data_IF_521264458434
#
_entry.id   IF_521264458434
#
_cell.length_a   1.000
_cell.length_b   1.000
_cell.length_c   1.000
_cell.angle_alpha   90.00
_cell.angle_beta   90.00
_cell.angle_gamma   90.00
#
_symmetry.space_group_name_H-M   'P 1'
#
loop_
_entity.id
_entity.type
_entity.pdbx_description
1 polymer ?
#
# COMPACT_ATOMS: atom_id res chain seq x y z
N UNK A 1 20.57 0.95 -5.07
CA UNK A 1 18.51 1.05 -4.33
C UNK A 1 17.82 1.76 -5.22
N UNK A 2 16.82 1.16 -5.55
CA UNK A 2 15.56 1.58 -6.62
C UNK A 2 14.46 1.27 -6.12
N UNK A 3 13.49 2.31 -6.45
CA UNK A 3 12.10 2.82 -6.25
C UNK A 3 11.17 1.83 -6.72
N UNK A 4 10.44 0.78 -6.11
CA UNK A 4 9.35 -0.31 -6.87
C UNK A 4 8.18 0.19 -6.42
N UNK A 5 7.02 -0.03 -7.10
CA UNK A 5 5.69 -0.03 -6.77
C UNK A 5 5.42 -1.23 -6.21
N UNK A 6 4.46 -1.19 -5.22
CA UNK A 6 4.00 -2.26 -4.41
C UNK A 6 2.66 -2.07 -4.15
N UNK A 7 1.61 -3.06 -4.37
CA UNK A 7 0.05 -3.09 -4.70
C UNK A 7 -0.49 -3.69 -3.13
N UNK A 8 -0.87 -2.62 -2.50
CA UNK A 8 -2.24 -3.55 -1.41
C UNK A 8 -3.08 -3.41 -1.16
N UNK A 9 -3.79 -4.03 -0.30
CA UNK A 9 -5.68 -3.99 -0.20
C UNK A 9 -5.49 -2.98 1.45
N UNK A 10 -6.74 -1.92 1.16
CA UNK A 10 -6.78 -1.83 2.74
C UNK A 10 -6.49 -2.34 3.79
N UNK A 11 -6.92 -3.22 4.24
CA UNK A 11 -6.66 -3.76 5.14
C UNK A 11 -5.11 -4.23 5.36
N UNK A 12 -4.51 -4.61 4.42
CA UNK A 12 -2.98 -5.08 4.41
C UNK A 12 -2.17 -3.56 4.87
N UNK A 13 -3.00 -2.12 3.94
CA UNK A 13 -2.06 -0.84 4.47
C UNK A 13 -2.59 -0.65 5.99
N UNK A 14 -3.66 -1.23 6.46
CA UNK A 14 -4.10 -0.72 7.67
C UNK A 14 -2.89 -1.94 8.99
N UNK A 15 -2.73 -3.10 8.35
CA UNK A 15 -1.98 -4.19 9.22
C UNK A 15 -0.24 -3.44 9.28
N UNK A 16 -0.11 -3.07 7.68
CA UNK A 16 1.29 -2.23 7.44
C UNK A 16 1.84 -1.14 8.94
N UNK A 17 0.48 0.05 8.71
CA UNK A 17 0.64 1.25 9.61
C UNK A 17 -0.06 0.48 11.38
N UNK A 18 0.28 -0.35 11.81
CA UNK A 18 0.01 -1.09 13.33
C UNK A 18 1.02 -2.05 12.88
N UNK A 19 1.75 -2.24 12.17
CA UNK A 19 3.36 -2.97 12.49
C UNK A 19 2.79 -4.79 12.26
N UNK A 20 1.76 -4.82 12.11
CA UNK A 20 1.29 -6.02 12.22
C UNK A 20 1.60 -6.81 10.84
N UNK A 21 1.85 -6.73 9.80
CA UNK A 21 2.42 -7.03 8.61
C UNK A 21 3.63 -6.48 7.89
N UNK A 22 5.18 -7.42 8.03
CA UNK A 22 6.07 -7.34 8.05
C UNK A 22 6.72 -8.30 6.66
N UNK A 23 6.09 -8.90 6.18
CA UNK A 23 6.03 -9.83 5.10
C UNK A 23 5.26 -9.90 3.81
N UNK A 24 5.71 -10.09 2.72
CA UNK A 24 4.99 -10.34 1.57
C UNK A 24 5.49 -11.08 0.76
N UNK A 25 4.90 -12.20 -0.20
CA UNK A 25 4.98 -13.11 -0.93
C UNK A 25 4.70 -12.20 -2.45
N UNK A 26 5.15 -12.95 -3.77
CA UNK A 26 4.86 -12.19 -4.67
C UNK A 26 5.71 -13.22 -5.62
N UNK A 27 5.24 -13.87 -6.54
CA UNK A 27 5.27 -14.72 -7.69
C UNK A 27 6.93 -14.60 -8.48
N UNK A 28 7.92 -15.62 -8.51
CA UNK A 28 9.01 -14.98 -9.33
C UNK A 28 9.02 -14.27 -10.82
N UNK A 29 7.54 -14.23 -11.53
CA UNK A 29 7.45 -14.10 -12.37
C UNK A 29 7.15 -12.35 -12.27
N UNK A 30 6.56 -11.84 -11.02
CA UNK A 30 6.42 -10.67 -10.90
C UNK A 30 7.56 -9.64 -11.01
N UNK A 31 7.23 -8.20 -11.75
CA UNK A 31 8.30 -7.13 -11.25
C UNK A 31 8.91 -7.06 -9.96
N UNK A 32 8.65 -7.17 -8.89
CA UNK A 32 9.50 -7.15 -8.25
C UNK A 32 10.59 -8.36 -7.53
N UNK A 33 10.51 -9.77 -8.45
CA UNK A 33 11.49 -10.65 -8.76
C UNK A 33 12.70 -10.21 -8.35
N UNK A 34 13.13 -8.98 -8.75
CA UNK A 34 14.09 -7.97 -8.64
C UNK A 34 14.65 -7.34 -7.51
N UNK A 35 13.74 -7.58 -7.00
CA UNK A 35 13.73 -6.65 -5.41
C UNK A 35 15.00 -7.19 -4.88
N UNK A 36 15.87 -6.00 -4.27
CA UNK A 36 17.23 -6.60 -3.31
C UNK A 36 16.85 -5.94 -2.23
N UNK A 37 17.52 -6.52 -0.94
CA UNK A 37 18.05 -5.70 0.46
C UNK A 37 18.19 -4.07 -0.04
N UNK A 38 17.73 -3.29 0.68
CA UNK A 38 17.99 -2.05 0.63
C UNK A 38 17.11 -0.96 -0.39
N UNK A 39 16.47 -1.96 -1.64
CA UNK A 39 15.47 -1.34 -2.18
C UNK A 39 14.29 -0.54 -1.73
N UNK A 40 13.70 0.29 -2.19
CA UNK A 40 12.36 0.99 -1.58
C UNK A 40 11.05 0.26 -2.55
N UNK A 41 10.25 0.33 -1.54
CA UNK A 41 9.21 -0.20 -2.19
C UNK A 41 7.63 0.94 -1.72
N UNK A 42 7.49 1.75 -2.70
CA UNK A 42 6.32 2.66 -2.11
C UNK A 42 5.04 1.85 -2.53
N UNK A 43 4.17 2.08 -1.35
CA UNK A 43 2.84 1.19 -1.55
C UNK A 43 1.86 2.34 -2.13
N UNK A 44 1.18 0.99 -3.31
CA UNK A 44 -0.30 1.81 -3.85
C UNK A 44 -1.21 1.05 -2.99
N UNK A 45 -2.09 2.11 -3.04
CA UNK A 45 -3.50 1.71 -2.26
C UNK A 45 -4.76 2.27 -3.24
N UNK A 46 -5.68 1.99 -2.59
CA UNK A 46 -7.01 2.33 -3.60
C UNK A 46 -6.91 4.18 -2.48
N UNK A 47 -7.23 4.91 -3.69
CA UNK A 47 -7.01 6.55 -2.90
C UNK A 47 -7.76 7.42 -3.61
N UNK A 48 -8.06 8.52 -3.35
CA UNK A 48 -9.27 9.60 -4.16
C UNK A 48 -8.37 10.91 -3.97
N UNK A 49 -8.69 11.93 -4.90
CA UNK A 49 -7.95 12.81 -5.04
C UNK A 49 -8.81 13.75 -4.12
N UNK A 50 -8.51 15.19 -3.69
CA UNK A 50 -8.96 16.09 -2.81
C UNK A 50 -10.79 16.45 -3.91
N UNK A 51 -10.56 16.53 -5.24
CA UNK A 51 -11.50 17.03 -6.19
C UNK A 51 -12.82 15.93 -6.27
N UNK A 52 -12.05 14.66 -5.49
CA UNK A 52 -13.24 13.43 -5.22
C UNK A 52 -14.46 13.83 -4.67
N UNK A 53 -13.97 14.78 -3.47
CA UNK A 53 -15.30 15.52 -2.35
C UNK A 53 -16.24 15.37 -2.80
N UNK A 54 -17.12 14.34 -1.95
CA UNK A 54 -18.20 15.54 -2.48
C UNK A 54 -18.89 16.16 -1.39
N UNK A 55 -18.23 16.30 -0.49
CA UNK A 55 -18.39 17.17 0.99
C UNK A 55 -17.75 18.32 1.12
N UNK A 56 -17.75 19.47 1.65
CA UNK A 56 -17.49 20.77 1.61
C UNK A 56 -16.15 20.75 2.49
N UNK A 57 -15.81 19.99 3.52
CA UNK A 57 -14.79 19.99 4.48
C UNK A 57 -14.49 18.50 4.46
N UNK A 58 -13.05 18.48 3.71
CA UNK A 58 -12.50 17.41 3.50
C UNK A 58 -11.61 16.50 4.85
N UNK A 59 -11.41 17.25 5.39
CA UNK A 59 -10.59 17.07 7.26
C UNK A 59 -9.06 17.22 7.00
N UNK A 60 -8.86 17.58 8.17
CA UNK A 60 -7.14 17.78 7.87
C UNK A 60 -5.98 16.66 7.60
N UNK A 61 -6.29 15.84 7.78
CA UNK A 61 -5.70 14.57 7.52
C UNK A 61 -5.83 14.15 5.76
N UNK A 62 -7.14 14.62 5.08
CA UNK A 62 -6.53 14.38 3.49
C UNK A 62 -6.07 15.50 3.23
N UNK A 63 -6.49 16.93 4.11
CA UNK A 63 -5.65 18.24 3.18
C UNK A 63 -4.06 17.95 3.35
N UNK A 64 -3.77 17.27 4.40
CA UNK A 64 -1.85 17.06 4.44
C UNK A 64 -1.79 16.16 3.26
N UNK A 65 -2.40 14.96 3.55
CA UNK A 65 -2.37 14.17 2.19
C UNK A 65 -2.37 14.20 0.94
N UNK A 66 -3.01 15.46 0.60
CA UNK A 66 -3.83 15.67 -1.17
C UNK A 66 -4.78 14.50 -1.33
N UNK A 67 -5.29 14.15 -0.47
CA UNK A 67 -6.27 13.05 -0.63
C UNK A 67 -6.78 12.32 0.22
N UNK A 68 -7.72 11.12 0.12
CA UNK A 68 -8.18 10.29 0.77
C UNK A 68 -7.92 8.71 0.54
N UNK A 69 -7.98 7.86 1.63
CA UNK A 69 -6.82 6.33 1.44
C UNK A 69 -8.31 5.48 1.85
N UNK A 70 -8.38 4.66 1.23
CA UNK A 70 -9.66 3.56 1.56
C UNK A 70 -8.85 2.69 3.16
N UNK A 71 -7.68 2.43 3.25
CA UNK A 71 -7.05 1.98 4.82
C UNK A 71 -7.82 2.95 5.64
N UNK A 72 -8.10 4.52 5.37
CA UNK A 72 -8.37 5.22 7.06
C UNK A 72 -9.47 5.08 7.33
N UNK A 73 -10.45 4.40 6.67
CA UNK A 73 -11.97 3.73 7.05
C UNK A 73 -13.18 5.10 7.65
N UNK A 74 -12.56 6.01 7.27
CA UNK A 74 -13.32 7.30 7.88
C UNK A 74 -14.70 8.19 6.73
N UNK A 75 -14.12 7.40 5.39
CA UNK A 75 -15.33 7.64 4.57
C UNK A 75 -16.33 6.97 4.54
N UNK A 76 -17.16 7.73 4.63
CA UNK A 76 -19.14 7.55 4.30
C UNK A 76 -19.16 7.19 2.82
N UNK A 77 -19.81 6.26 2.72
CA UNK A 77 -20.37 5.91 1.52
C UNK A 77 -21.20 7.44 0.72
N UNK A 78 -20.92 7.57 -0.45
CA UNK A 78 -21.24 9.00 -1.08
C UNK A 78 -20.49 10.20 -0.67
N UNK A 79 -19.61 10.23 0.25
CA UNK A 79 -18.74 11.13 0.54
C UNK A 79 -17.76 11.30 -0.84
N UNK A 80 -17.04 10.52 -1.30
CA UNK A 80 -16.18 10.32 -2.53
C UNK A 80 -17.23 9.93 -3.63
N UNK A 81 -17.00 10.82 -4.77
CA UNK A 81 -17.49 10.72 -6.11
C UNK A 81 -17.15 9.34 -6.85
N UNK A 82 -15.72 9.52 -6.61
CA UNK A 82 -15.07 8.28 -7.26
C UNK A 82 -13.28 7.38 -6.68
N UNK A 83 -13.15 6.28 -6.66
CA UNK A 83 -12.02 5.62 -6.13
C UNK A 83 -11.10 5.71 -7.10
N UNK A 84 -9.86 5.77 -7.19
CA UNK A 84 -9.62 5.58 -7.81
C UNK A 84 -8.36 3.94 -7.46
N UNK A 85 -8.69 3.02 -8.51
CA UNK A 85 -7.79 1.76 -7.68
C UNK A 85 -6.36 1.66 -7.46
N UNK A 86 -6.04 0.76 -6.87
CA UNK A 86 -4.80 1.06 -6.30
C UNK A 86 -3.14 1.17 -7.76
N UNK A 87 -4.15 -0.01 -8.59
CA UNK A 87 -2.57 -0.13 -10.21
C UNK A 87 -2.71 1.32 -10.96
N UNK A 88 -3.55 2.55 -10.42
CA UNK A 88 -3.70 3.72 -11.37
C UNK A 88 -3.07 4.54 -10.08
N UNK A 89 -3.02 4.38 -8.79
CA UNK A 89 -2.55 5.13 -7.99
C UNK A 89 -1.42 6.04 -8.30
N UNK A 90 -0.74 7.18 -8.57
CA UNK A 90 0.09 7.48 -8.81
C UNK A 90 1.46 7.80 -7.61
N UNK A 91 2.62 8.16 -8.38
CA UNK A 91 3.84 8.17 -7.22
C UNK A 91 3.93 8.86 -6.26
N UNK A 92 3.10 10.27 -6.99
CA UNK A 92 3.06 11.29 -5.53
C UNK A 92 1.98 10.97 -4.17
N UNK A 93 1.21 10.44 -4.80
CA UNK A 93 -0.40 10.05 -3.76
C UNK A 93 0.44 9.45 -2.86
N UNK A 94 1.57 7.97 -3.08
CA UNK A 94 2.30 6.85 -2.25
C UNK A 94 2.35 7.71 -0.80
N UNK A 95 1.59 7.42 0.04
CA UNK A 95 2.22 7.94 1.60
C UNK A 95 2.93 6.91 2.37
N UNK A 96 3.02 5.91 1.70
CA UNK A 96 4.43 4.69 2.58
C UNK A 96 4.98 4.36 1.81
N UNK A 97 6.91 4.37 1.91
CA UNK A 97 7.46 3.73 1.53
C UNK A 97 7.90 2.74 2.26
N UNK A 98 8.53 1.44 2.14
CA UNK A 98 9.01 0.62 2.76
C UNK A 98 10.19 0.46 2.51
N UNK A 99 11.40 0.08 3.70
CA UNK A 99 12.81 -0.28 3.02
C UNK A 99 12.66 -2.10 2.95
N UNK A 100 13.08 -3.06 1.84
CA UNK A 100 13.73 -4.17 1.84
C UNK A 100 14.67 -4.83 3.01
N UNK A 101 14.58 -5.15 3.47
CA UNK A 101 15.30 -5.76 4.71
C UNK A 101 15.98 -7.43 4.44
N UNK A 102 14.98 -8.09 3.66
CA UNK A 102 15.24 -9.08 3.39
C UNK A 102 14.67 -9.58 1.68
N UNK A 103 14.95 -10.59 1.17
CA UNK A 103 14.56 -10.84 -0.30
C UNK A 103 15.24 -12.11 -0.91
N UNK A 104 14.13 -13.11 -0.96
CA UNK A 104 14.66 -14.54 -1.10
C UNK A 104 13.89 -14.91 -1.93
N UNK A 105 14.29 -16.44 -3.04
CA UNK A 105 13.21 -16.78 -4.12
C UNK A 105 13.04 -18.02 -2.93
N UNK A 106 11.55 -18.39 -2.81
CA UNK A 106 11.09 -19.73 -2.46
C UNK A 106 9.76 -20.56 -2.93
N UNK A 107 10.29 -21.84 -2.92
CA UNK A 107 9.20 -22.66 -3.79
C UNK A 107 7.82 -22.45 -2.78
N UNK A 108 6.65 -22.59 -3.51
CA UNK A 108 5.66 -22.46 -3.22
C UNK A 108 4.79 -22.98 -1.73
N UNK A 109 5.35 -23.94 -1.69
CA UNK A 109 4.80 -24.61 -0.09
C UNK A 109 6.15 -24.77 0.70
N UNK A 110 6.72 -23.78 1.20
CA UNK A 110 8.34 -23.60 1.69
C UNK A 110 8.12 -23.04 2.89
N UNK A 111 6.62 -22.39 3.22
CA UNK A 111 6.65 -21.69 4.00
C UNK A 111 6.68 -22.42 5.52
N UNK A 112 7.18 -21.47 6.94
CA UNK A 112 7.35 -22.28 7.90
C UNK A 112 6.27 -21.50 9.52
N UNK A 113 5.81 -22.53 10.13
CA UNK A 113 5.18 -21.72 10.98
C UNK A 113 5.41 -20.44 11.53
N UNK A 114 6.69 -20.13 11.41
CA UNK A 114 7.44 -19.19 11.93
C UNK A 114 7.02 -18.08 11.35
N UNK A 115 7.34 -18.31 9.58
CA UNK A 115 6.98 -17.39 9.01
C UNK A 115 5.61 -17.09 8.71
N UNK A 116 4.81 -17.50 9.39
CA UNK A 116 2.91 -17.58 9.49
C UNK A 116 3.07 -16.56 10.74
N UNK A 117 3.87 -16.71 11.65
CA UNK A 117 3.58 -15.91 12.95
C UNK A 117 3.79 -14.17 12.49
N UNK A 118 2.65 -13.50 12.89
CA UNK A 118 2.61 -11.63 12.83
C UNK A 118 3.17 -11.20 14.04
#
# INVERSE_FOLDING_TARGET
MTDRPIIFSAPMVRALLTGRKTQTRRLASSPLARCAVGDRLYVREAWAPLSACTHNDPGSQAMADNGFYRADGGTIEGQISRWTPSIHQPRWASRLTLTVVDARIQPLCSITDADAQA
#
